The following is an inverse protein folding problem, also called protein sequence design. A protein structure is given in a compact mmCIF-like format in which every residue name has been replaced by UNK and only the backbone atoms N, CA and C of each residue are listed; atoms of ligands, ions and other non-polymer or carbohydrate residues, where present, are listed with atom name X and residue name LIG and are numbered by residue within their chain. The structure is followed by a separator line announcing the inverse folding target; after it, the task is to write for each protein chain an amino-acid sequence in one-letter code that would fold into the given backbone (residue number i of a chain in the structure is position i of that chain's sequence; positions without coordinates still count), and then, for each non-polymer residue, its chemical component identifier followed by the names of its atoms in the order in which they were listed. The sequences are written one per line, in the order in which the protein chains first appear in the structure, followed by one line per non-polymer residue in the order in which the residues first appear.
data_IF_893649350720
#
_entry.id   IF_893649350720
#
_cell.length_a   1.000
_cell.length_b   1.000
_cell.length_c   1.000
_cell.angle_alpha   90.00
_cell.angle_beta   90.00
_cell.angle_gamma   90.00
#
_symmetry.space_group_name_H-M   'P 1'
#
loop_
_entity.id
_entity.type
_entity.pdbx_description
1 polymer ?
#
# COMPACT_ATOMS: atom_id res chain seq x y z
N UNK A 1 -25.96 3.14 15.01
CA UNK A 1 -25.04 2.10 14.77
C UNK A 1 -23.83 2.93 13.81
N UNK A 2 -23.30 4.09 13.76
CA UNK A 2 -22.68 4.70 13.18
C UNK A 2 -21.40 5.74 13.98
N UNK A 3 -21.52 5.82 15.23
CA UNK A 3 -20.67 6.39 15.72
C UNK A 3 -19.33 5.40 16.20
N UNK A 4 -19.39 4.26 16.41
CA UNK A 4 -18.27 3.01 15.94
C UNK A 4 -17.30 3.61 15.16
N UNK A 5 -17.75 3.49 13.55
CA UNK A 5 -17.44 2.94 12.66
C UNK A 5 -16.18 4.67 12.74
N UNK A 6 -16.83 6.09 12.97
CA UNK A 6 -16.10 7.66 12.96
C UNK A 6 -15.32 7.15 14.11
N UNK A 7 -15.32 6.81 15.04
CA UNK A 7 -14.28 6.87 15.82
C UNK A 7 -13.21 6.00 15.32
N UNK A 8 -13.31 4.58 15.04
CA UNK A 8 -12.33 3.80 14.60
C UNK A 8 -11.36 4.35 13.23
N UNK A 9 -12.07 5.55 12.85
CA UNK A 9 -11.07 5.84 11.60
C UNK A 9 -10.78 6.94 11.96
N UNK A 10 -11.13 7.89 12.83
CA UNK A 10 -9.82 8.65 13.76
C UNK A 10 -9.18 7.85 14.44
N UNK A 11 -9.09 7.02 15.32
CA UNK A 11 -8.15 6.51 16.02
C UNK A 11 -6.92 6.06 14.61
N UNK A 12 -7.27 5.23 13.69
CA UNK A 12 -6.70 4.63 12.48
C UNK A 12 -5.89 5.99 12.14
N UNK A 13 -6.39 7.15 12.02
CA UNK A 13 -5.83 8.64 11.22
C UNK A 13 -4.75 9.08 12.26
N UNK A 14 -4.92 8.64 13.72
CA UNK A 14 -4.29 9.71 14.69
C UNK A 14 -2.55 8.27 14.83
N UNK A 15 -3.21 7.04 14.69
CA UNK A 15 -1.69 6.02 14.56
C UNK A 15 -0.99 6.55 13.22
N UNK A 16 -1.85 6.28 12.39
CA UNK A 16 -0.82 6.91 10.93
C UNK A 16 -0.18 7.61 11.04
N UNK A 17 -0.48 8.99 12.03
CA UNK A 17 0.35 10.50 11.60
C UNK A 17 1.32 10.56 12.87
N UNK A 18 1.08 9.64 14.37
CA UNK A 18 1.91 9.37 15.34
C UNK A 18 3.09 8.57 14.72
N UNK A 19 2.67 7.23 13.79
CA UNK A 19 3.65 6.54 12.93
C UNK A 19 4.62 7.61 12.27
N UNK A 20 4.02 7.98 11.14
CA UNK A 20 4.40 8.89 10.24
C UNK A 20 5.30 9.98 10.66
N UNK A 21 5.33 10.35 11.79
CA UNK A 21 5.88 12.21 12.84
C UNK A 21 6.99 11.32 12.81
N UNK A 22 7.08 9.91 13.39
CA UNK A 22 8.41 8.96 13.92
C UNK A 22 9.75 8.70 13.10
N UNK A 23 9.47 9.07 11.21
CA UNK A 23 10.03 8.97 10.63
C UNK A 23 10.86 9.86 10.02
N UNK A 24 12.30 9.66 9.61
CA UNK A 24 12.92 10.63 8.42
C UNK A 24 11.95 10.42 7.23
N UNK A 25 10.98 11.49 7.18
CA UNK A 25 10.34 11.34 5.63
C UNK A 25 11.55 11.74 4.23
N UNK A 26 12.25 12.14 4.55
CA UNK A 26 13.36 13.22 3.74
C UNK A 26 14.39 11.93 3.42
N UNK A 27 14.64 10.77 3.92
CA UNK A 27 14.54 9.84 3.38
C UNK A 27 14.07 8.61 2.93
N UNK A 28 13.14 8.95 2.91
CA UNK A 28 12.24 8.03 2.18
C UNK A 28 11.60 7.61 0.78
N UNK A 29 11.26 6.50 0.17
CA UNK A 29 10.77 7.02 -1.36
C UNK A 29 9.21 7.88 -1.46
N UNK A 30 9.12 8.86 -2.22
CA UNK A 30 7.81 9.82 -2.22
C UNK A 30 6.70 9.50 -2.30
N UNK A 31 5.57 9.58 -1.20
CA UNK A 31 4.30 9.22 -1.57
C UNK A 31 3.46 9.84 -2.52
N UNK A 32 2.75 9.40 -3.26
CA UNK A 32 1.67 10.20 -3.47
C UNK A 32 0.65 10.62 -3.50
N UNK A 33 -0.46 9.98 -2.27
CA UNK A 33 -1.57 10.27 -1.71
C UNK A 33 -1.56 9.47 -0.54
N UNK A 34 -2.00 10.45 0.78
CA UNK A 34 -1.87 9.44 1.84
C UNK A 34 -3.87 9.75 1.61
N UNK A 35 -4.31 8.41 1.72
CA UNK A 35 -6.01 7.60 2.01
C UNK A 35 -6.01 7.71 3.39
N UNK A 36 -7.20 8.09 3.91
CA UNK A 36 -7.19 7.26 5.44
C UNK A 36 -9.04 6.76 5.03
N UNK A 37 -9.13 5.37 5.06
CA UNK A 37 -10.48 4.97 4.63
C UNK A 37 -10.77 3.81 5.28
N UNK A 38 -12.11 3.30 5.81
CA UNK A 38 -12.36 1.63 5.81
C UNK A 38 -12.35 1.26 4.27
N UNK A 39 -11.37 0.12 4.09
CA UNK A 39 -11.99 -0.55 2.66
C UNK A 39 -12.54 -1.63 3.46
N UNK A 40 -14.37 -1.75 3.03
CA UNK A 40 -14.86 -2.68 3.36
C UNK A 40 -14.79 -4.32 2.43
N UNK A 41 -13.88 -4.23 1.66
CA UNK A 41 -13.46 -5.27 0.45
C UNK A 41 -12.79 -6.68 1.31
N UNK A 42 -12.10 -5.88 2.22
CA UNK A 42 -11.21 -6.85 3.24
C UNK A 42 -10.91 -7.12 4.88
N UNK A 43 -12.00 -6.32 4.82
CA UNK A 43 -12.36 -6.17 6.39
C UNK A 43 -11.56 -5.44 7.45
N UNK A 44 -10.62 -4.74 6.46
CA UNK A 44 -9.23 -3.92 7.55
C UNK A 44 -9.46 -2.30 7.27
N UNK A 45 -9.03 -1.44 7.83
CA UNK A 45 -9.20 -0.03 8.30
C UNK A 45 -7.54 0.16 7.97
N UNK A 46 -7.74 1.29 7.07
CA UNK A 46 -6.09 1.51 6.50
C UNK A 46 -6.29 3.13 6.22
N UNK A 47 -5.38 4.24 7.27
CA UNK A 47 -4.47 4.80 5.99
C UNK A 47 -3.22 4.26 4.97
N UNK A 48 -3.82 4.05 3.67
CA UNK A 48 -3.66 3.88 2.65
C UNK A 48 -2.60 4.47 1.97
N UNK A 49 -1.32 4.87 2.22
CA UNK A 49 -0.19 5.84 1.10
C UNK A 49 -0.28 4.83 -0.20
N UNK A 50 -0.27 5.97 -1.43
CA UNK A 50 0.04 5.14 -2.80
C UNK A 50 1.41 5.82 -2.67
N UNK A 51 2.71 4.80 -3.19
CA UNK A 51 4.02 5.70 -3.89
C UNK A 51 3.97 6.66 -4.71
N UNK A 52 4.15 7.82 -4.49
CA UNK A 52 4.54 8.64 -5.81
C UNK A 52 4.48 8.30 -7.39
N UNK A 53 5.64 7.07 -7.74
CA UNK A 53 5.91 6.74 -8.88
C UNK A 53 5.87 5.61 -9.16
N UNK A 54 4.74 5.18 -9.34
CA UNK A 54 4.54 3.87 -10.09
C UNK A 54 4.58 4.35 -11.78
N UNK A 55 4.34 5.47 -11.90
CA UNK A 55 4.34 6.22 -13.46
C UNK A 55 5.94 6.84 -13.47
N UNK A 56 6.24 5.81 -14.20
CA UNK A 56 8.37 5.96 -14.35
C UNK A 56 8.85 5.09 -14.02
N UNK A 57 8.93 4.53 -12.51
CA UNK A 57 9.80 3.63 -11.84
C UNK A 57 9.48 2.55 -12.75
N UNK A 58 11.43 1.82 -12.95
CA UNK A 58 10.72 0.77 -13.05
C UNK A 58 10.56 -0.41 -12.28
N UNK A 59 9.90 -1.85 -12.41
CA UNK A 59 9.66 -2.50 -11.29
C UNK A 59 10.31 -3.07 -10.21
N UNK A 60 11.31 -3.08 -10.51
CA UNK A 60 12.60 -3.00 -9.47
C UNK A 60 12.51 -2.05 -8.70
N UNK A 61 12.55 -0.76 -8.93
CA UNK A 61 12.65 0.20 -8.61
C UNK A 61 11.56 0.55 -7.45
N UNK A 62 10.52 0.00 -7.71
CA UNK A 62 8.91 -0.06 -7.08
C UNK A 62 9.04 -0.75 -5.68
N UNK A 63 9.94 -2.27 -6.24
CA UNK A 63 9.80 -3.22 -5.17
C UNK A 63 10.85 -2.91 -3.87
N UNK A 64 11.87 -2.26 -4.60
CA UNK A 64 12.83 -1.94 -3.46
C UNK A 64 12.66 -0.52 -2.87
N UNK A 65 11.49 0.35 -3.07
CA UNK A 65 10.96 1.39 -2.61
C UNK A 65 9.87 0.99 -1.49
N UNK A 66 9.21 -0.27 -1.91
CA UNK A 66 8.34 -1.02 -0.79
C UNK A 66 9.32 -1.68 0.29
N UNK A 67 10.23 -2.29 0.50
CA UNK A 67 11.40 -2.51 1.20
C UNK A 67 11.55 -2.20 1.87
N UNK A 68 12.22 -0.64 1.04
CA UNK A 68 12.74 0.44 1.76
C UNK A 68 11.37 0.98 3.15
N UNK A 69 10.36 0.93 2.54
CA UNK A 69 8.88 1.65 3.43
C UNK A 69 8.49 0.59 4.60
N UNK A 70 9.06 -0.99 3.79
CA UNK A 70 8.95 -1.90 5.33
C UNK A 70 9.79 -1.77 6.11
N UNK A 71 11.05 -1.70 5.99
CA UNK A 71 12.15 -1.51 7.03
C UNK A 71 11.75 -0.43 7.81
N UNK A 72 11.55 0.78 7.05
CA UNK A 72 10.98 1.97 7.79
C UNK A 72 9.95 1.96 9.05
N UNK A 73 9.02 1.52 8.22
CA UNK A 73 7.78 0.68 9.22
C UNK A 73 8.27 0.17 10.51
N UNK A 74 9.02 -0.75 10.10
CA UNK A 74 9.79 -2.20 11.10
C UNK A 74 8.16 -3.00 10.41
N UNK A 75 7.45 -3.42 9.61
CA UNK A 75 6.27 -3.75 8.81
C UNK A 75 6.83 -4.99 7.79
N UNK A 76 6.04 -5.49 7.74
CA UNK A 76 6.69 -6.73 6.66
C UNK A 76 5.96 -6.42 5.16
N UNK A 77 6.83 -6.85 3.99
CA UNK A 77 6.46 -7.24 2.91
C UNK A 77 5.36 -8.15 2.44
N UNK A 78 4.63 -7.71 1.76
CA UNK A 78 3.18 -8.29 1.18
C UNK A 78 2.98 -8.09 -0.34
N UNK A 79 2.75 -9.39 -0.77
CA UNK A 79 2.27 -9.46 -2.45
C UNK A 79 1.08 -10.02 -1.96
N UNK A 80 0.23 -9.69 -3.17
CA UNK A 80 -1.39 -10.05 -3.65
C UNK A 80 -1.91 -10.10 -5.02
N UNK A 81 -2.12 -10.87 -4.65
CA UNK A 81 -2.32 -11.09 -6.19
C UNK A 81 -4.13 -11.22 -6.48
N UNK A 82 -4.56 -9.32 -6.49
CA UNK A 82 -5.70 -8.85 -6.80
C UNK A 82 -5.98 -9.52 -8.03
N UNK A 83 -6.02 -10.97 -8.44
CA UNK A 83 -6.86 -10.70 -9.83
C UNK A 83 -8.63 -10.87 -10.12
N UNK A 84 -8.67 -9.69 -9.57
CA UNK A 84 -10.09 -9.13 -10.02
C UNK A 84 -9.47 -7.89 -11.47
N UNK A 85 -9.92 -8.82 -12.55
CA UNK A 85 -9.37 -7.26 -13.45
C UNK A 85 -10.41 -6.22 -13.21
N UNK A 86 -10.25 -5.43 -13.42
CA UNK A 86 -10.75 -3.68 -13.62
C UNK A 86 -10.36 -4.00 -14.91
N UNK A 87 -11.20 -2.45 -15.46
CA UNK A 87 -11.11 -2.15 -17.01
C UNK A 87 -9.90 -1.69 -17.43
N UNK A 88 -8.77 -1.75 -16.68
CA UNK A 88 -7.19 -1.94 -16.90
C UNK A 88 -6.75 -2.66 -17.02
N UNK A 89 -7.16 -4.32 -16.28
CA UNK A 89 -6.39 -5.32 -16.56
C UNK A 89 -5.77 -6.37 -14.84
N UNK A 90 -5.21 -7.07 -15.07
CA UNK A 90 -4.93 -8.33 -13.80
C UNK A 90 -3.61 -7.40 -12.96
N UNK A 91 -3.75 -6.51 -11.74
CA UNK A 91 -2.32 -5.77 -11.83
C UNK A 91 -1.74 -6.84 -10.17
N UNK A 92 -0.99 -6.92 -10.06
CA UNK A 92 -0.40 -7.44 -8.56
C UNK A 92 -0.02 -6.36 -7.63
N UNK A 93 -0.51 -6.28 -6.38
CA UNK A 93 -0.92 -5.46 -5.39
C UNK A 93 0.48 -6.09 -4.60
N UNK A 94 1.72 -4.96 -4.27
CA UNK A 94 2.52 -4.85 -3.49
C UNK A 94 2.64 -4.16 -2.31
N UNK A 95 3.31 -4.19 -0.99
CA UNK A 95 3.01 -3.40 0.13
C UNK A 95 3.82 -3.54 1.18
N UNK A 96 3.97 -2.29 1.72
CA UNK A 96 4.51 -2.89 2.96
C UNK A 96 3.80 -2.37 4.19
N UNK A 97 3.60 -3.18 5.02
CA UNK A 97 2.46 -3.68 6.02
C UNK A 97 2.79 -3.44 7.36
N UNK A 98 2.25 -2.44 8.39
CA UNK A 98 2.20 -2.64 9.79
C UNK A 98 1.09 -2.64 10.77
N UNK A 99 1.01 -3.56 11.45
CA UNK A 99 0.09 -3.24 12.34
C UNK A 99 -0.18 -1.73 13.66
N UNK A 100 -1.24 -1.44 13.90
CA UNK A 100 -1.23 -0.28 14.51
C UNK A 100 -1.75 -0.60 15.70
N UNK A 101 -1.16 0.04 16.98
CA UNK A 101 -1.83 -0.59 18.32
C UNK A 101 -3.39 -0.67 18.38
N UNK A 102 -4.52 -0.01 17.60
CA UNK A 102 -6.06 -0.03 17.85
C UNK A 102 -6.69 -1.34 16.72
N UNK A 103 -5.21 -2.34 16.59
CA UNK A 103 -5.98 -3.18 15.54
C UNK A 103 -6.03 -3.06 14.23
N UNK A 104 -5.75 -1.54 13.90
CA UNK A 104 -5.95 -0.62 12.31
C UNK A 104 -4.41 -1.39 12.00
N UNK A 105 -4.21 -1.31 10.36
CA UNK A 105 -2.86 -1.08 9.78
C UNK A 105 -2.66 0.08 9.16
N UNK A 106 -1.23 0.13 8.65
CA UNK A 106 -1.03 0.99 7.82
C UNK A 106 -0.50 0.61 6.75
N UNK A 107 -0.65 1.10 5.36
CA UNK A 107 -0.39 0.59 3.98
C UNK A 107 0.27 1.45 3.36
N UNK A 108 1.66 0.62 2.76
CA UNK A 108 2.75 1.95 1.67
C UNK A 108 2.09 0.76 0.45
N UNK A 109 1.56 1.27 -0.88
CA UNK A 109 1.45 -0.13 -1.74
C UNK A 109 1.78 0.47 -3.08
N UNK A 110 1.86 -0.20 -4.12
CA UNK A 110 1.84 0.17 -5.38
C UNK A 110 1.54 -1.13 -6.21
N UNK A 111 1.01 -0.81 -7.46
CA UNK A 111 0.53 -2.34 -8.53
C UNK A 111 2.16 -2.13 -9.31
N UNK A 112 2.22 -3.69 -9.48
CA UNK A 112 3.13 -4.22 -10.52
C UNK A 112 2.31 -4.48 -11.95
N UNK A 113 2.83 -4.23 -13.13
CA UNK A 113 2.47 -4.27 -14.39
C UNK A 113 2.69 -5.87 -14.27
N UNK A 114 1.68 -6.81 -14.92
CA UNK A 114 1.60 -8.20 -15.15
C UNK A 114 2.25 -7.92 -16.94
N UNK A 115 3.32 -8.48 -16.85
CA UNK A 115 4.40 -8.31 -18.05
C UNK A 115 3.26 -10.16 -18.86
N UNK A 116 2.61 -9.65 -19.81
CA UNK A 116 1.89 -10.52 -21.02
C UNK A 116 3.44 -10.74 -22.04
N UNK A 117 3.88 -12.09 -21.21
CA UNK A 117 4.38 -12.28 -22.17
C UNK A 117 3.74 -13.43 -23.46
N UNK A 118 3.57 -12.59 -24.29
CA UNK A 118 3.45 -13.16 -25.30
C UNK A 118 4.52 -14.15 -26.21
N UNK A 119 4.21 -15.79 -25.81
CA UNK A 119 4.85 -16.37 -26.45
C UNK A 119 4.67 -16.13 -27.64
N UNK A 120 5.34 -15.90 -28.80
CA UNK A 120 5.16 -15.95 -30.12
C UNK A 120 4.26 -17.12 -30.62
N UNK A 121 3.69 -17.71 -30.99
CA UNK A 121 3.46 -19.04 -31.57
C UNK A 121 4.13 -19.61 -32.59
N UNK A 122 5.10 -20.34 -31.86
CA UNK A 122 6.23 -20.97 -33.11
C UNK A 122 5.27 -21.68 -34.12
N UNK A 123 5.96 -21.29 -35.28
CA UNK A 123 5.71 -21.19 -36.63
C UNK A 123 5.78 -23.29 -36.90
#
# INVERSE_FOLDING_TARGET
METTSTHRLLSAANGATALLGRLDLGQLPALCALHIGANHRRGWRIGVAALLNGYGLSELEQIDAIRTWAVALGGVVRLDEQATPDEHGSHRHLAALVDLPDGSHFEVWTHLVRVSLSVPASV
#
